data_IF_049160353342
#
_entry.id   IF_049160353342
#
_cell.length_a   1.000
_cell.length_b   1.000
_cell.length_c   1.000
_cell.angle_alpha   90.00
_cell.angle_beta   90.00
_cell.angle_gamma   90.00
#
_symmetry.space_group_name_H-M   'P 1'
#
loop_
_entity.id
_entity.type
_entity.pdbx_description
1 polymer ?
#
# COMPACT_ATOMS: atom_id res chain seq x y z
N UNK A 1 -21.26 4.56 -14.11
CA UNK A 1 -19.54 4.78 -14.45
C UNK A 1 -18.81 6.23 -13.71
N UNK A 2 -18.19 5.68 -12.93
CA UNK A 2 -17.63 6.44 -11.93
C UNK A 2 -16.20 6.90 -12.39
N UNK A 3 -15.29 8.28 -12.93
CA UNK A 3 -14.28 8.17 -13.22
C UNK A 3 -13.54 8.78 -12.08
N UNK A 4 -12.46 9.15 -11.40
CA UNK A 4 -11.33 9.86 -10.69
C UNK A 4 -10.33 9.65 -11.02
N UNK A 5 -9.60 10.59 -11.30
CA UNK A 5 -8.02 10.99 -11.68
C UNK A 5 -7.92 12.25 -10.59
N UNK A 6 -6.12 11.83 -11.01
CA UNK A 6 -5.40 12.51 -10.30
C UNK A 6 -3.57 12.41 -10.93
N UNK A 7 -3.38 13.34 -10.55
CA UNK A 7 -1.95 13.61 -11.16
C UNK A 7 -0.84 13.10 -10.47
N UNK A 8 0.06 12.09 -11.26
CA UNK A 8 0.91 11.42 -10.10
C UNK A 8 2.40 12.00 -10.53
N UNK A 9 3.04 12.51 -9.12
CA UNK A 9 4.24 13.19 -9.11
C UNK A 9 5.49 12.37 -9.51
N UNK A 10 5.27 11.10 -8.52
CA UNK A 10 5.92 10.09 -8.13
C UNK A 10 5.76 8.84 -7.54
N UNK A 11 6.53 7.32 -8.06
CA UNK A 11 6.04 6.71 -7.16
C UNK A 11 6.87 5.83 -7.03
N UNK A 12 6.35 4.67 -6.26
CA UNK A 12 7.89 4.03 -5.25
C UNK A 12 7.36 2.39 -4.81
N UNK A 13 7.84 1.78 -5.36
CA UNK A 13 7.52 0.39 -5.05
C UNK A 13 8.69 -0.60 -4.22
N UNK A 14 8.08 -1.50 -3.31
CA UNK A 14 9.23 -2.37 -2.95
C UNK A 14 8.48 -3.71 -3.19
N UNK A 15 9.08 -4.84 -3.67
CA UNK A 15 8.80 -6.01 -3.13
C UNK A 15 10.45 -7.12 -3.35
N UNK A 16 10.01 -8.12 -2.43
CA UNK A 16 11.05 -8.82 -2.53
C UNK A 16 11.95 -9.41 -4.03
N UNK A 17 13.26 -9.04 -4.24
CA UNK A 17 14.12 -9.45 -5.75
C UNK A 17 13.96 -8.00 -6.47
N UNK A 18 12.41 -6.94 -6.06
CA UNK A 18 12.47 -5.50 -6.28
C UNK A 18 12.19 -4.27 -5.68
N UNK A 19 13.53 -3.85 -5.41
CA UNK A 19 13.58 -2.99 -4.44
C UNK A 19 14.55 -1.79 -4.94
N UNK A 20 13.95 -1.45 -6.34
CA UNK A 20 14.64 -0.21 -6.80
C UNK A 20 13.66 -0.21 -7.62
N UNK A 21 13.19 1.33 -8.48
CA UNK A 21 13.30 1.89 -9.19
C UNK A 21 13.46 1.33 -11.02
N UNK A 22 14.84 1.11 -10.70
CA UNK A 22 15.26 0.50 -12.23
C UNK A 22 14.85 -1.07 -11.89
N UNK A 23 15.00 -1.90 -10.64
CA UNK A 23 14.49 -3.39 -11.21
C UNK A 23 12.78 -3.21 -11.25
N UNK A 24 12.35 -2.19 -11.38
CA UNK A 24 10.35 -2.43 -11.67
C UNK A 24 10.49 -2.37 -13.05
N UNK A 25 11.18 -1.03 -13.16
CA UNK A 25 11.28 -0.77 -14.57
C UNK A 25 11.71 -1.93 -15.44
N UNK A 26 12.57 -2.98 -15.25
CA UNK A 26 13.21 -4.50 -15.71
C UNK A 26 11.52 -5.50 -16.04
N UNK A 27 10.98 -4.85 -14.89
CA UNK A 27 9.99 -6.39 -14.48
C UNK A 27 9.22 -6.11 -15.43
N UNK A 28 9.11 -7.48 -16.03
CA UNK A 28 8.02 -7.81 -17.19
C UNK A 28 6.37 -7.95 -17.16
N UNK A 29 6.37 -7.62 -15.36
CA UNK A 29 5.26 -7.99 -15.46
C UNK A 29 5.00 -9.27 -14.38
N UNK A 30 5.42 -10.26 -14.42
CA UNK A 30 5.57 -11.77 -14.16
C UNK A 30 5.98 -11.40 -12.75
N UNK A 31 4.61 -11.83 -11.66
CA UNK A 31 4.21 -12.06 -10.61
C UNK A 31 5.41 -13.56 -10.17
N UNK A 32 5.38 -14.41 -10.61
CA UNK A 32 5.71 -15.49 -10.04
C UNK A 32 7.39 -15.21 -9.55
N UNK A 33 8.11 -13.82 -10.65
CA UNK A 33 9.80 -13.40 -10.22
C UNK A 33 9.93 -13.11 -8.88
N UNK A 34 8.44 -12.80 -7.87
CA UNK A 34 8.64 -12.05 -6.45
C UNK A 34 8.72 -13.12 -5.70
N UNK A 35 9.57 -12.88 -5.23
CA UNK A 35 9.94 -13.76 -3.80
C UNK A 35 8.59 -13.72 -2.94
N UNK A 36 8.20 -14.49 -2.26
CA UNK A 36 7.19 -14.86 -1.15
C UNK A 36 8.07 -14.16 0.27
N UNK A 37 9.26 -14.16 0.54
CA UNK A 37 10.24 -13.90 1.41
C UNK A 37 10.88 -12.88 1.32
N UNK A 38 11.29 -11.97 2.41
CA UNK A 38 11.71 -10.71 2.67
C UNK A 38 11.41 -9.36 3.43
N UNK A 39 12.06 -9.34 3.83
CA UNK A 39 11.67 -7.42 4.54
C UNK A 39 12.50 -6.28 4.33
N UNK A 40 12.37 -5.45 3.97
CA UNK A 40 12.90 -4.22 3.53
C UNK A 40 14.26 -3.72 4.65
N UNK A 41 14.97 -3.78 4.74
CA UNK A 41 16.01 -3.57 6.14
C UNK A 41 15.88 -2.19 6.60
N UNK A 42 15.24 -0.78 6.20
CA UNK A 42 14.37 0.33 6.14
C UNK A 42 15.85 1.12 7.16
N UNK A 43 17.46 1.03 6.39
CA UNK A 43 18.72 1.30 6.99
C UNK A 43 18.59 2.93 7.15
N UNK A 44 17.55 4.23 6.71
CA UNK A 44 17.46 4.78 6.68
C UNK A 44 17.34 5.40 8.07
N UNK A 45 16.10 4.61 8.91
CA UNK A 45 15.62 4.75 10.36
C UNK A 45 16.49 4.19 11.18
N UNK A 46 16.47 5.15 12.62
CA UNK A 46 17.27 4.42 13.58
C UNK A 46 17.05 2.98 13.91
N UNK A 47 18.02 2.49 14.23
CA UNK A 47 18.11 1.30 15.05
C UNK A 47 17.01 0.78 15.82
N UNK A 48 16.94 1.74 16.89
CA UNK A 48 15.93 1.47 17.64
C UNK A 48 14.44 1.80 17.39
N UNK A 49 13.97 2.48 16.56
CA UNK A 49 13.21 3.05 15.97
C UNK A 49 12.42 1.20 14.86
N UNK A 50 13.48 0.65 13.79
CA UNK A 50 13.28 -0.27 13.27
C UNK A 50 12.59 -1.24 14.00
N UNK A 51 13.06 -1.30 15.62
CA UNK A 51 12.78 -2.63 16.37
C UNK A 51 10.97 -2.43 16.56
N UNK A 52 10.80 -1.92 16.13
CA UNK A 52 9.47 -1.10 16.72
C UNK A 52 8.38 -1.26 15.25
N UNK A 53 9.05 -1.79 14.46
CA UNK A 53 8.09 -2.29 13.37
C UNK A 53 8.03 -3.25 12.80
N UNK A 54 6.72 -3.55 12.21
CA UNK A 54 6.58 -4.65 12.13
C UNK A 54 6.64 -5.06 10.40
N UNK A 55 6.54 -6.02 9.99
CA UNK A 55 7.34 -6.55 8.75
C UNK A 55 6.29 -5.43 7.92
N UNK A 56 5.04 -5.37 7.67
CA UNK A 56 4.32 -4.51 7.07
C UNK A 56 4.40 -3.23 7.05
N UNK A 57 4.89 -2.99 8.34
CA UNK A 57 4.90 -1.37 8.43
C UNK A 57 6.72 -1.15 8.19
N UNK A 58 7.25 -1.79 8.10
CA UNK A 58 8.80 -1.70 7.19
C UNK A 58 8.55 -1.63 5.57
N UNK A 59 7.59 -2.61 5.01
CA UNK A 59 7.22 -2.51 3.67
C UNK A 59 6.96 -1.06 2.93
N UNK A 60 5.56 -0.74 3.97
CA UNK A 60 4.98 0.91 3.77
C UNK A 60 6.15 1.55 4.12
N UNK A 61 6.95 1.88 4.73
CA UNK A 61 7.80 3.00 5.35
C UNK A 61 8.81 2.60 4.14
N UNK A 62 9.23 1.96 3.55
CA UNK A 62 10.28 1.77 2.73
C UNK A 62 9.95 2.03 1.58
N UNK A 63 9.11 2.10 0.82
CA UNK A 63 8.29 3.31 -0.45
C UNK A 63 7.92 4.17 -0.13
N UNK A 64 7.47 4.48 0.95
CA UNK A 64 6.55 5.90 1.16
C UNK A 64 8.12 6.91 1.67
N UNK A 65 9.10 6.45 2.22
CA UNK A 65 10.58 7.36 2.71
C UNK A 65 11.07 7.69 0.84
N UNK A 66 11.34 7.02 0.07
CA UNK A 66 11.45 7.14 -1.16
C UNK A 66 10.86 8.24 -2.32
N UNK A 67 9.41 7.70 -2.18
CA UNK A 67 8.14 8.71 -2.84
C UNK A 67 8.61 10.32 -2.45
N UNK A 68 8.83 10.50 -1.69
CA UNK A 68 9.10 12.31 -1.23
C UNK A 68 10.56 12.90 -1.04
N UNK A 69 9.74 14.08 -1.41
CA UNK A 69 11.30 14.76 -0.66
C UNK A 69 12.03 14.94 0.79
N UNK A 70 12.78 14.57 0.95
CA UNK A 70 13.20 14.99 2.07
C UNK A 70 13.05 16.27 3.23
N UNK A 71 12.24 16.40 4.21
CA UNK A 71 11.57 17.40 4.81
C UNK A 71 10.43 17.85 4.18
N UNK A 72 9.76 17.16 3.35
CA UNK A 72 8.13 17.99 2.84
C UNK A 72 7.79 16.89 3.89
N UNK A 73 6.35 17.63 4.21
CA UNK A 73 5.00 16.86 4.73
C UNK A 73 3.62 16.91 4.18
N UNK A 74 3.10 15.98 3.97
CA UNK A 74 2.08 15.88 2.92
C UNK A 74 0.73 14.96 3.47
N UNK A 75 -0.57 15.16 3.04
CA UNK A 75 -1.49 14.42 4.00
C UNK A 75 -1.08 13.18 3.47
N UNK A 76 -1.41 11.79 3.82
CA UNK A 76 -1.09 10.71 4.01
C UNK A 76 -2.04 9.78 3.83
N UNK A 77 -2.53 8.04 3.04
CA UNK A 77 -3.24 7.65 3.14
C UNK A 77 -2.74 6.66 3.03
N UNK A 78 -2.74 5.80 4.54
CA UNK A 78 -2.15 3.94 4.57
C UNK A 78 -3.29 3.15 4.09
N UNK A 79 -2.38 2.31 3.48
CA UNK A 79 -3.77 0.67 3.19
C UNK A 79 -3.38 -0.29 3.15
N UNK A 80 -3.86 -0.95 3.73
CA UNK A 80 -3.54 -2.44 3.67
C UNK A 80 -5.09 -3.67 3.96
N UNK A 81 -5.41 -4.60 3.91
CA UNK A 81 -6.45 -5.33 3.61
C UNK A 81 -6.54 -6.06 4.81
N UNK A 82 -5.28 -6.43 5.11
CA UNK A 82 -5.25 -7.34 6.67
C UNK A 82 -4.80 -5.99 7.65
N UNK A 83 -3.66 -5.49 7.29
CA UNK A 83 -3.28 -4.40 8.55
C UNK A 83 -2.33 -5.62 9.42
N UNK A 84 -2.44 -5.24 10.22
CA UNK A 84 -1.23 -5.68 11.65
C UNK A 84 -1.30 -7.17 11.63
N UNK A 85 -2.02 -7.97 11.04
CA UNK A 85 -2.66 -8.81 11.42
C UNK A 85 -2.06 -10.31 12.07
N UNK A 86 -0.10 -10.11 11.79
CA UNK A 86 0.77 -11.17 12.08
C UNK A 86 0.79 -10.72 13.68
N UNK A 87 0.74 -9.01 13.79
CA UNK A 87 0.89 -9.20 15.11
C UNK A 87 -0.59 -8.86 16.16
N UNK A 88 -1.38 -8.83 15.40
CA UNK A 88 -3.04 -9.71 16.09
C UNK A 88 -2.50 -10.98 16.33
N UNK A 89 -2.35 -11.80 15.56
CA UNK A 89 -2.17 -12.92 15.85
C UNK A 89 -1.67 -13.31 17.13
N UNK A 90 -0.02 -13.04 16.94
CA UNK A 90 0.55 -13.23 18.43
C UNK A 90 0.59 -12.87 19.52
N UNK A 91 -0.72 -11.79 19.66
CA UNK A 91 -1.44 -11.27 20.59
C UNK A 91 -2.38 -12.62 21.15
N UNK A 92 -3.38 -12.54 20.43
CA UNK A 92 -4.27 -13.82 20.70
C UNK A 92 -3.82 -15.13 21.00
N UNK A 93 -2.35 -15.65 20.57
CA UNK A 93 -1.60 -16.34 20.72
C UNK A 93 -1.06 -16.47 22.28
N UNK A 94 -1.02 -15.31 23.07
CA UNK A 94 -0.37 -14.98 24.22
C UNK A 94 -1.82 -15.23 25.19
N UNK A 95 -2.52 -14.41 24.55
CA UNK A 95 -4.34 -14.62 25.80
C UNK A 95 -4.24 -16.23 25.59
N UNK A 96 -4.13 -16.83 24.68
CA UNK A 96 -5.11 -18.39 24.69
C UNK A 96 -3.79 -19.39 24.99
N UNK A 97 -2.51 -18.87 25.71
CA UNK A 97 -1.53 -19.67 26.61
C UNK A 97 -1.44 -18.60 27.77
N UNK A 98 -2.37 -18.04 28.47
CA UNK A 98 -2.41 -17.34 29.62
C UNK A 98 -1.01 -16.84 29.85
N UNK A 99 -0.39 -16.25 28.74
CA UNK A 99 0.74 -15.50 28.81
C UNK A 99 0.72 -13.82 28.81
N UNK A 100 1.33 -13.25 29.48
CA UNK A 100 1.61 -11.43 30.00
C UNK A 100 1.12 -10.72 28.23
N UNK A 101 0.63 -9.87 27.75
CA UNK A 101 0.23 -9.33 26.37
C UNK A 101 0.93 -7.83 27.02
N UNK A 102 2.46 -7.54 25.64
CA UNK A 102 2.83 -6.34 25.65
C UNK A 102 1.62 -5.26 25.20
N UNK A 103 2.08 -4.31 26.39
CA UNK A 103 1.62 -3.03 25.89
C UNK A 103 2.07 -2.77 24.84
N UNK A 104 3.60 -2.89 24.27
CA UNK A 104 4.18 -2.39 23.05
C UNK A 104 3.48 -3.02 22.13
N UNK A 105 3.41 -4.46 21.97
CA UNK A 105 3.43 -5.01 20.49
C UNK A 105 1.59 -4.53 20.65
N UNK A 106 0.50 -4.77 21.91
CA UNK A 106 -0.45 -4.21 21.62
C UNK A 106 -0.74 -2.39 20.89
N UNK A 107 -0.44 -1.88 21.12
CA UNK A 107 0.09 -0.33 20.89
C UNK A 107 0.57 -0.49 19.32
N UNK A 108 1.25 -1.52 18.86
CA UNK A 108 1.35 -1.83 17.51
C UNK A 108 0.37 -2.41 16.25
N UNK A 109 -0.84 -2.94 16.87
CA UNK A 109 -1.43 -4.04 16.30
C UNK A 109 -2.71 -3.16 15.77
N UNK A 110 -2.47 -1.96 15.90
CA UNK A 110 -3.96 -0.85 15.23
C UNK A 110 -3.68 -0.76 13.92
N UNK A 111 -4.52 -0.86 12.93
CA UNK A 111 -4.30 -0.57 11.60
C UNK A 111 -3.40 0.72 11.14
N UNK A 112 -3.25 1.35 12.18
CA UNK A 112 -2.69 2.70 11.16
C UNK A 112 -1.48 3.17 12.06
N UNK A 113 -0.82 1.53 12.34
CA UNK A 113 0.32 1.76 13.22
C UNK A 113 1.84 1.86 11.87
N UNK A 114 1.77 2.05 10.41
CA UNK A 114 2.32 2.42 9.87
C UNK A 114 2.32 3.65 9.39
N UNK A 115 1.04 4.42 9.59
CA UNK A 115 1.01 5.77 9.63
C UNK A 115 1.23 6.14 10.85
N UNK A 116 1.15 5.87 12.20
CA UNK A 116 1.77 6.68 12.98
C UNK A 116 3.46 6.46 12.83
N UNK A 117 3.73 5.32 12.70
CA UNK A 117 5.14 5.52 12.58
C UNK A 117 5.86 6.26 11.46
N UNK A 118 5.29 6.40 10.47
CA UNK A 118 5.68 7.56 9.37
C UNK A 118 5.50 9.31 10.20
N UNK A 119 4.83 8.99 10.40
CA UNK A 119 4.54 10.56 11.31
C UNK A 119 5.56 11.21 12.20
N UNK A 120 5.77 10.06 13.13
CA UNK A 120 6.56 9.86 14.12
C UNK A 120 7.98 9.94 13.48
N UNK A 121 8.33 9.55 12.93
CA UNK A 121 9.87 9.06 12.06
C UNK A 121 10.23 10.39 11.53
N UNK A 122 9.04 11.14 10.40
CA UNK A 122 9.64 12.57 10.20
C UNK A 122 8.91 13.69 10.51
N UNK A 123 8.56 13.56 11.98
CA UNK A 123 7.84 15.00 12.58
C UNK A 123 7.37 15.63 11.81
N UNK A 124 6.22 14.58 11.00
CA UNK A 124 4.86 14.97 10.53
C UNK A 124 3.45 15.33 11.17
N UNK A 125 3.09 16.10 10.69
CA UNK A 125 1.59 16.10 11.26
C UNK A 125 0.78 16.35 10.86
N UNK A 126 1.01 16.17 9.40
CA UNK A 126 0.12 16.50 8.44
C UNK A 126 -0.75 15.48 8.66
N UNK A 127 -2.36 15.34 8.34
CA UNK A 127 -3.79 14.59 8.29
C UNK A 127 -2.91 13.12 7.91
N UNK A 128 -3.56 12.19 8.49
CA UNK A 128 -3.26 10.85 8.08
C UNK A 128 -4.48 9.96 8.12
N UNK A 129 -4.55 9.48 7.00
CA UNK A 129 -5.79 8.24 7.47
C UNK A 129 -5.41 6.75 6.76
N UNK A 130 -6.06 5.98 7.61
CA UNK A 130 -5.44 4.57 7.20
C UNK A 130 -7.19 3.35 6.47
N UNK A 131 -6.73 2.53 5.62
CA UNK A 131 -7.88 2.27 4.82
C UNK A 131 -7.57 0.81 4.89
N UNK A 132 -9.30 0.25 4.79
CA UNK A 132 -8.94 -1.30 4.43
C UNK A 132 -10.21 -1.45 3.94
N UNK A 133 -10.66 -2.16 2.74
CA UNK A 133 -11.88 -2.27 1.70
C UNK A 133 -11.58 -4.23 1.55
N UNK A 134 -10.97 -4.61 2.04
CA UNK A 134 -10.94 -6.45 1.34
C UNK A 134 -10.05 -6.05 -0.20
N UNK A 135 -10.72 -6.63 -0.86
CA UNK A 135 -10.06 -6.92 -2.14
C UNK A 135 -10.08 -5.31 -3.08
N UNK A 136 -10.80 -4.57 -2.02
CA UNK A 136 -11.29 -2.98 -2.96
C UNK A 136 -10.18 -2.40 -2.68
N UNK A 137 -9.37 -2.27 -1.37
CA UNK A 137 -8.42 -1.72 -0.77
C UNK A 137 -7.28 -0.63 -1.38
N UNK A 138 -7.26 -0.87 -2.60
CA UNK A 138 -6.72 -0.08 -3.14
C UNK A 138 -7.35 1.08 -4.22
N UNK A 139 -8.12 0.68 -4.38
CA UNK A 139 -8.97 1.84 -5.27
C UNK A 139 -9.80 2.81 -3.75
N UNK A 140 -10.32 2.29 -3.16
CA UNK A 140 -11.07 2.83 -1.73
C UNK A 140 -10.12 3.48 -1.36
N UNK A 141 -8.69 3.48 -1.21
CA UNK A 141 -7.38 4.26 -1.13
C UNK A 141 -7.32 5.49 -1.73
N UNK A 142 -7.29 4.86 -2.78
CA UNK A 142 -7.12 6.30 -4.27
C UNK A 142 -8.74 7.16 -3.91
N UNK A 143 -9.58 6.52 -3.62
CA UNK A 143 -10.94 7.16 -3.95
C UNK A 143 -10.33 8.30 -2.76
N UNK A 144 -10.22 7.76 -2.08
CA UNK A 144 -10.16 8.77 -0.52
C UNK A 144 -9.10 9.86 -0.83
N UNK A 145 -7.49 9.38 -1.14
CA UNK A 145 -6.81 10.28 -1.52
C UNK A 145 -7.12 12.00 -2.77
N UNK A 146 -7.59 11.01 -3.37
CA UNK A 146 -8.91 12.46 -4.58
C UNK A 146 -9.70 12.67 -3.91
N UNK A 147 -10.65 12.21 -2.97
CA UNK A 147 -11.29 13.35 -2.17
C UNK A 147 -10.55 13.83 -1.72
N UNK A 148 -9.47 14.07 -0.68
CA UNK A 148 -8.80 15.17 -0.01
C UNK A 148 -8.03 15.62 -0.87
N UNK A 149 -7.67 15.52 -2.29
CA UNK A 149 -6.72 16.98 -2.88
C UNK A 149 -8.43 17.44 -3.77
N UNK A 150 -9.63 16.85 -3.93
CA UNK A 150 -10.65 17.81 -4.41
C UNK A 150 -11.08 18.77 -3.62
N UNK A 151 -11.08 18.81 -2.26
CA UNK A 151 -11.43 19.75 -1.25
C UNK A 151 -10.83 20.65 -1.08
N UNK A 152 -9.55 20.71 -2.16
CA UNK A 152 -8.63 22.11 -2.27
C UNK A 152 -7.95 21.88 -0.73
N UNK A 153 -8.38 21.18 0.28
CA UNK A 153 -7.35 21.43 1.29
C UNK A 153 -5.99 21.24 1.77
N UNK A 154 -5.96 19.83 0.09
CA UNK A 154 -4.36 19.51 0.11
C UNK A 154 -3.83 19.71 -1.54
N UNK A 155 -2.81 20.32 -1.61
CA UNK A 155 -2.31 19.84 -2.98
C UNK A 155 -1.07 19.10 -3.23
N UNK A 156 -1.23 17.99 -2.61
CA UNK A 156 -0.59 16.48 -2.41
C UNK A 156 -1.33 15.55 -1.55
N UNK A 157 -1.05 14.46 -1.70
CA UNK A 157 -1.25 13.40 -0.81
C UNK A 157 -0.52 11.63 -1.12
N UNK A 158 0.11 11.49 -0.28
CA UNK A 158 0.83 10.39 -0.67
C UNK A 158 -0.05 9.07 -0.20
N UNK A 159 -0.52 8.08 -1.15
CA UNK A 159 -0.93 6.91 -1.13
C UNK A 159 0.04 5.78 -0.82
N UNK A 160 0.31 5.01 0.10
CA UNK A 160 1.03 3.96 0.61
C UNK A 160 0.09 3.11 0.80
N UNK A 161 0.19 1.90 -0.36
CA UNK A 161 -0.26 0.75 0.24
C UNK A 161 0.56 -0.16 0.48
N UNK A 162 0.56 -1.17 1.34
CA UNK A 162 1.68 -2.69 1.90
C UNK A 162 1.00 -3.74 2.19
N UNK A 163 0.79 -4.92 1.49
CA UNK A 163 0.49 -6.13 1.66
C UNK A 163 1.48 -6.90 2.50
N UNK A 164 1.42 -8.11 2.88
CA UNK A 164 2.03 -9.62 3.35
C UNK A 164 1.08 -10.09 3.44
N UNK A 165 1.70 -11.50 3.42
CA UNK A 165 0.44 -12.66 2.87
C UNK A 165 0.39 -13.07 4.76
N UNK A 166 -1.22 -13.43 4.46
CA UNK A 166 -1.74 -13.57 5.82
C UNK A 166 -1.40 -14.84 6.71
N UNK A 167 -1.27 -14.70 8.02
CA UNK A 167 -0.55 -15.58 8.68
C UNK A 167 -0.83 -17.13 8.92
N UNK A 168 -0.26 -18.48 8.82
CA UNK A 168 -0.44 -19.19 8.31
C UNK A 168 -1.86 -20.01 8.89
N UNK A 169 -2.44 -19.86 10.07
CA UNK A 169 -3.98 -19.90 10.55
C UNK A 169 -4.99 -19.66 9.41
N UNK A 170 -4.83 -18.50 8.28
CA UNK A 170 -5.43 -17.85 7.41
C UNK A 170 -5.21 -18.42 6.17
N UNK A 171 -4.12 -19.27 5.97
CA UNK A 171 -3.69 -19.40 4.70
C UNK A 171 -4.81 -20.09 4.01
N UNK A 172 -5.77 -20.94 4.57
CA UNK A 172 -6.56 -21.85 4.07
C UNK A 172 -8.00 -21.44 3.48
N UNK A 173 -7.73 -20.13 3.65
CA UNK A 173 -8.71 -18.88 3.76
C UNK A 173 -8.32 -18.23 2.09
N UNK A 174 -7.54 -17.62 2.61
CA UNK A 174 -7.18 -17.18 1.15
C UNK A 174 -7.16 -18.00 -0.11
N UNK A 175 -7.23 -17.71 -0.89
CA UNK A 175 -7.59 -18.23 -2.39
C UNK A 175 -6.27 -17.99 -2.90
N UNK A 176 -5.35 -17.52 -2.88
CA UNK A 176 -4.03 -17.55 -3.53
C UNK A 176 -2.95 -16.76 -2.76
N UNK A 177 -1.81 -17.63 -2.95
CA UNK A 177 -0.27 -17.45 -2.09
C UNK A 177 -0.18 -15.83 -2.58
N UNK A 178 -0.21 -14.82 -1.56
CA UNK A 178 -0.11 -13.78 -1.97
C UNK A 178 1.57 -13.29 -1.60
N UNK A 179 1.93 -12.57 -2.37
CA UNK A 179 2.95 -11.68 -2.58
C UNK A 179 3.30 -10.78 -1.64
N UNK A 180 4.25 -10.28 -0.49
CA UNK A 180 4.67 -9.57 -0.11
C UNK A 180 5.24 -8.16 -1.02
N UNK A 181 4.48 -6.93 -0.55
CA UNK A 181 5.00 -5.78 -1.02
C UNK A 181 4.59 -4.51 -0.63
N UNK A 182 5.05 -3.02 -1.24
CA UNK A 182 4.44 -2.26 -0.88
C UNK A 182 4.19 -1.56 -2.48
N UNK A 183 3.51 -0.19 -2.27
CA UNK A 183 3.80 0.51 -3.25
C UNK A 183 3.11 2.45 -2.59
N UNK A 184 3.72 2.86 -3.09
CA UNK A 184 3.54 4.31 -3.01
C UNK A 184 3.58 5.16 -3.92
N UNK A 185 2.53 6.04 -4.08
CA UNK A 185 1.97 7.38 -5.09
C UNK A 185 2.04 8.62 -4.50
N UNK A 186 2.75 9.46 -4.67
CA UNK A 186 2.70 11.10 -4.67
C UNK A 186 1.48 11.42 -5.48
N UNK A 187 0.75 11.41 -5.11
CA UNK A 187 -0.81 12.38 -6.05
C UNK A 187 -0.74 13.91 -5.52
N UNK A 188 -1.04 14.68 -6.59
CA UNK A 188 -1.12 15.87 -6.40
C UNK A 188 -2.33 16.77 -7.13
N UNK A 189 -3.12 17.77 -6.79
CA UNK A 189 -4.30 18.41 -7.77
C UNK A 189 -3.52 19.35 -9.00
N UNK A 190 -2.63 19.25 -9.45
CA UNK A 190 -1.65 20.22 -10.50
C UNK A 190 -3.08 19.35 -11.88
N UNK A 191 -3.04 20.68 -12.63
CA UNK A 191 -3.15 19.95 -14.01
C UNK A 191 -2.37 19.30 -15.22
N UNK A 192 -1.41 19.64 -15.15
CA UNK A 192 -0.18 19.06 -15.86
C UNK A 192 0.11 18.07 -15.25
N UNK A 193 1.26 16.96 -15.97
CA UNK A 193 1.76 15.96 -15.38
C UNK A 193 1.13 14.59 -15.88
N UNK A 194 1.92 13.28 -15.44
CA UNK A 194 1.40 12.39 -15.56
C UNK A 194 -0.20 12.50 -15.00
N UNK A 195 -0.85 11.45 -15.96
CA UNK A 195 -2.41 11.52 -14.79
C UNK A 195 -2.35 9.72 -14.23
N UNK A 196 -2.97 9.27 -13.50
CA UNK A 196 -3.72 8.36 -12.95
C UNK A 196 -5.32 8.28 -12.91
N UNK A 197 -5.84 7.43 -13.59
CA UNK A 197 -7.31 7.18 -13.60
C UNK A 197 -8.09 5.78 -12.97
N UNK A 198 -8.53 6.29 -12.45
CA UNK A 198 -9.53 4.91 -12.24
C UNK A 198 -10.87 5.02 -12.65
N UNK A 199 -11.47 4.63 -13.17
CA UNK A 199 -13.21 4.17 -13.94
C UNK A 199 -13.80 2.50 -13.18
N UNK A 200 -14.80 2.66 -13.24
CA UNK A 200 -15.83 1.84 -12.44
C UNK A 200 -16.88 1.16 -13.07
N UNK A 201 -16.85 0.02 -13.58
CA UNK A 201 -18.04 -0.66 -13.67
C UNK A 201 -18.52 -1.77 -13.45
N UNK A 202 -19.66 -1.80 -13.54
CA UNK A 202 -20.21 -3.12 -12.61
C UNK A 202 -19.81 -4.57 -13.34
N UNK A 203 -19.87 -4.97 -11.93
CA UNK A 203 -18.88 -6.50 -12.67
C UNK A 203 -20.02 -7.55 -12.81
N UNK A 204 -20.01 -8.39 -13.17
CA UNK A 204 -20.72 -9.22 -13.89
C UNK A 204 -19.93 -10.95 -13.60
N UNK A 205 -18.83 -10.68 -13.40
CA UNK A 205 -17.85 -12.04 -13.11
C UNK A 205 -17.68 -12.51 -11.59
N UNK A 206 -17.50 -13.75 -11.09
CA UNK A 206 -16.49 -13.72 -10.19
C UNK A 206 -15.27 -13.55 -10.24
N UNK A 207 -14.98 -12.62 -9.08
CA UNK A 207 -13.38 -11.81 -9.25
C UNK A 207 -12.85 -13.09 -9.14
N UNK A 208 -11.81 -13.15 -10.19
CA UNK A 208 -10.50 -13.31 -10.21
C UNK A 208 -9.28 -12.75 -9.17
N UNK A 209 -8.81 -13.51 -8.31
CA UNK A 209 -8.44 -12.93 -7.18
C UNK A 209 -7.35 -12.50 -7.26
N UNK A 210 -6.36 -11.10 -7.89
CA UNK A 210 -5.52 -10.35 -8.15
C UNK A 210 -5.00 -9.48 -7.10
N UNK A 211 -3.71 -9.77 -6.69
CA UNK A 211 -3.45 -7.98 -5.85
C UNK A 211 -3.08 -7.00 -6.76
N UNK A 212 -4.29 -6.56 -6.30
CA UNK A 212 -4.52 -4.94 -7.25
C UNK A 212 -3.36 -3.69 -7.39
N UNK A 213 -2.77 -3.76 -6.33
CA UNK A 213 -1.27 -3.73 -6.14
C UNK A 213 -0.03 -3.75 -7.20
N UNK A 214 0.01 -5.15 -6.86
CA UNK A 214 1.13 -5.81 -8.14
C UNK A 214 0.30 -5.37 -9.46
N UNK A 215 -1.62 -5.33 -9.48
CA UNK A 215 -1.38 -5.19 -10.89
C UNK A 215 -1.57 -3.56 -11.10
N UNK A 216 -1.59 -2.53 -10.73
CA UNK A 216 -1.33 -1.04 -10.43
C UNK A 216 0.81 -1.29 -10.80
N UNK A 217 1.41 -1.80 -10.05
CA UNK A 217 3.03 -1.90 -10.57
C UNK A 217 3.43 -2.23 -11.48
N UNK A 218 2.53 -3.30 -12.23
CA UNK A 218 2.53 -3.39 -14.22
C UNK A 218 2.11 -2.50 -14.60
N UNK A 219 1.23 -1.57 -14.40
CA UNK A 219 0.91 -0.39 -15.66
C UNK A 219 2.03 0.57 -15.01
N UNK A 220 2.62 0.90 -14.05
CA UNK A 220 3.33 1.67 -13.52
C UNK A 220 4.51 1.59 -14.13
N UNK A 221 5.05 0.18 -13.98
CA UNK A 221 6.68 0.39 -14.73
C UNK A 221 5.92 0.13 -15.89
N UNK A 222 5.10 0.34 -17.03
CA UNK A 222 4.83 0.02 -18.51
C UNK A 222 4.93 -1.77 -19.19
N UNK A 223 4.62 -2.53 -17.89
CA UNK A 223 4.42 -3.83 -18.38
C UNK A 223 3.08 -4.43 -18.93
N UNK A 224 2.13 -2.86 -18.65
CA UNK A 224 0.64 -3.39 -19.29
C UNK A 224 0.52 -1.65 -19.42
N UNK A 225 -0.29 -1.70 -20.60
CA UNK A 225 -0.67 -0.29 -20.94
C UNK A 225 -1.98 -0.01 -20.52
N UNK A 226 -2.74 -0.95 -19.32
CA UNK A 226 -4.00 -0.97 -18.86
C UNK A 226 -4.29 -1.95 -18.17
N UNK A 227 -4.83 -2.07 -17.16
CA UNK A 227 -5.11 -2.70 -16.27
C UNK A 227 -6.74 -3.26 -15.78
N UNK A 228 -7.46 -4.04 -15.56
CA UNK A 228 -9.05 -4.60 -15.20
C UNK A 228 -8.56 -4.96 -13.67
N UNK A 229 -9.02 -4.64 -12.63
CA UNK A 229 -8.87 -5.49 -11.46
C UNK A 229 -10.15 -5.93 -11.03
N UNK A 230 -10.93 -7.02 -10.48
CA UNK A 230 -12.33 -7.38 -10.35
C UNK A 230 -11.90 -6.99 -9.25
N UNK A 231 -13.05 -6.18 -8.31
CA UNK A 231 -13.07 -6.25 -6.79
C UNK A 231 -14.64 -7.39 -6.53
N UNK A 232 -15.39 -6.41 -5.28
CA UNK A 232 -16.09 -7.56 -4.47
C UNK A 232 -17.57 -7.21 -5.34
N UNK A 233 -17.65 -5.96 -5.97
CA UNK A 233 -18.95 -6.08 -6.19
C UNK A 233 -19.01 -5.27 -7.70
N UNK A 234 -17.63 -4.04 -7.50
CA UNK A 234 -17.11 -3.47 -9.00
C UNK A 234 -16.05 -4.10 -10.09
N UNK A 235 -16.17 -3.76 -11.26
CA UNK A 235 -14.52 -3.67 -11.70
C UNK A 235 -14.23 -2.76 -11.95
N UNK A 236 -12.29 -2.54 -11.36
CA UNK A 236 -12.39 -1.15 -11.82
C UNK A 236 -10.66 -1.15 -12.90
N UNK A 237 -11.03 -0.11 -13.45
CA UNK A 237 -9.98 0.13 -14.61
C UNK A 237 -9.34 1.49 -14.70
N UNK A 238 -7.88 0.70 -14.40
CA UNK A 238 -6.75 1.87 -14.68
C UNK A 238 -5.84 2.35 -15.28
N UNK A 239 -6.07 3.61 -15.53
CA UNK A 239 -5.07 4.38 -16.79
C UNK A 239 -3.84 4.87 -16.32
N UNK A 240 -2.77 4.62 -16.59
CA UNK A 240 -1.76 6.23 -16.11
C UNK A 240 -1.09 6.56 -18.06
N UNK A 241 -1.34 7.85 -17.76
CA UNK A 241 -0.77 8.56 -19.38
C UNK A 241 0.17 9.59 -18.82
N UNK A 242 1.54 9.46 -19.45
CA UNK A 242 2.26 10.07 -19.69
C UNK A 242 2.09 11.30 -19.96
N UNK A 243 2.50 12.67 -19.64
CA UNK A 243 2.69 14.21 -20.23
C UNK A 243 3.21 14.12 -21.20
#
# INVERSE_FOLDING_TARGET
>A
MITIDATLESWDAWAPGHETQQQWQQWNGDISQINSQGTPEVKFLPAMFRRRLSRLSKLALSSAFNCIEQGESVSTVFASSHGELSTCVKLLENLASDSELSPTKFSTSVHNTASGMYSIANKDRSPSTSIAAGIDTLEMAFIEAASQLATHKQSKVMLVLAEEPVHEYYQQYAQLPEKPFALTLLLSNKNTGNKLTLSTNSSSAAAAQQQHGLSLIRLLSGAEKNINTEGGRLSWNWNYSLA
#
